data_IF_346119853699
#
_entry.id   IF_346119853699
#
_cell.length_a   1.000
_cell.length_b   1.000
_cell.length_c   1.000
_cell.angle_alpha   90.00
_cell.angle_beta   90.00
_cell.angle_gamma   90.00
#
_symmetry.space_group_name_H-M   'P 1'
#
loop_
_entity.id
_entity.type
_entity.pdbx_description
1 polymer ?
#
# COMPACT_ATOMS: atom_id res chain seq x y z
N UNK A 1 -7.88 12.60 14.96
CA UNK A 1 -8.10 11.91 13.46
C UNK A 1 -7.24 10.43 13.12
N UNK A 2 -7.86 9.58 13.29
CA UNK A 2 -7.04 8.02 13.12
C UNK A 2 -5.43 8.30 12.22
N UNK A 3 -4.79 7.25 12.80
CA UNK A 3 -3.48 7.47 12.29
C UNK A 3 -3.44 5.86 10.86
N UNK A 4 -2.95 6.08 10.31
CA UNK A 4 -2.93 4.67 9.35
C UNK A 4 -1.17 4.69 8.64
N UNK A 5 -1.36 3.26 8.49
CA UNK A 5 0.44 3.28 8.27
C UNK A 5 0.28 2.32 6.78
N UNK A 6 1.29 2.48 5.58
CA UNK A 6 1.16 1.92 4.58
C UNK A 6 2.29 1.13 4.14
N UNK A 7 2.24 -0.12 4.14
CA UNK A 7 3.16 -0.69 3.95
C UNK A 7 3.63 -1.50 2.46
N UNK A 8 4.78 -1.90 2.11
CA UNK A 8 4.79 -2.90 0.88
C UNK A 8 5.71 -3.52 0.74
N UNK A 9 5.39 -4.42 -0.18
CA UNK A 9 6.15 -5.51 -0.33
C UNK A 9 6.51 -6.09 -1.68
N UNK A 10 7.76 -5.45 -2.71
CA UNK A 10 7.89 -5.62 -3.97
C UNK A 10 9.12 -7.31 -4.11
N UNK A 11 9.23 -7.66 -3.42
CA UNK A 11 10.62 -8.31 -3.16
C UNK A 11 11.15 -7.84 -1.77
N UNK A 12 10.78 -6.79 -1.67
CA UNK A 12 12.08 -5.93 0.39
C UNK A 12 10.00 -5.75 0.35
N UNK A 13 10.53 -5.54 1.64
CA UNK A 13 9.23 -4.97 3.00
C UNK A 13 10.22 -3.60 2.67
N UNK A 14 8.54 -2.53 2.77
CA UNK A 14 8.76 -1.15 3.31
C UNK A 14 8.07 -1.16 4.27
N UNK A 15 8.74 -0.67 5.55
CA UNK A 15 7.57 -0.38 6.60
C UNK A 15 7.12 0.82 6.87
N UNK A 16 6.30 1.61 6.47
CA UNK A 16 6.20 2.91 7.28
C UNK A 16 6.02 3.40 8.60
N UNK A 17 6.89 4.22 8.73
CA UNK A 17 7.01 4.31 10.37
C UNK A 17 6.35 5.56 10.83
N UNK A 18 6.10 6.71 9.87
CA UNK A 18 5.75 8.19 10.04
C UNK A 18 3.89 7.94 10.08
N UNK A 19 3.09 6.94 9.16
CA UNK A 19 1.72 7.20 8.73
C UNK A 19 1.41 8.41 8.15
N UNK A 20 0.23 8.01 8.16
CA UNK A 20 -0.59 9.60 7.82
C UNK A 20 -2.24 9.53 8.49
N UNK A 21 -2.47 10.91 9.15
CA UNK A 21 -3.45 10.85 9.70
C UNK A 21 -4.81 11.20 8.84
N UNK A 22 -5.86 10.30 9.18
CA UNK A 22 -6.91 10.27 8.05
C UNK A 22 -8.42 10.05 8.74
N UNK A 23 -9.66 10.66 7.58
CA UNK A 23 -10.78 10.95 8.22
C UNK A 23 -11.32 9.07 8.75
N UNK A 24 -10.83 8.01 8.22
CA UNK A 24 -10.96 6.96 8.50
C UNK A 24 -10.93 6.36 6.83
N UNK A 25 -11.88 4.60 7.22
CA UNK A 25 -10.94 3.76 6.66
C UNK A 25 -11.43 3.80 5.05
N UNK A 26 -12.05 4.80 4.57
CA UNK A 26 -12.43 4.72 3.06
C UNK A 26 -11.80 5.60 2.34
N UNK A 27 -11.42 6.83 3.52
CA UNK A 27 -10.12 7.61 2.91
C UNK A 27 -8.91 6.83 3.02
N UNK A 28 -8.61 5.61 3.94
CA UNK A 28 -7.04 5.36 3.91
C UNK A 28 -7.32 4.22 2.45
N UNK A 29 -8.28 3.25 2.56
CA UNK A 29 -8.64 2.62 1.32
C UNK A 29 -8.21 3.43 0.11
N UNK A 30 -8.75 4.76 -0.10
CA UNK A 30 -8.37 5.27 -1.45
C UNK A 30 -7.29 5.78 -2.00
N UNK A 31 -6.63 5.88 -0.71
CA UNK A 31 -5.12 6.31 -0.75
C UNK A 31 -4.41 5.27 -0.84
N UNK A 32 -4.69 3.81 -0.43
CA UNK A 32 -4.02 2.88 -0.81
C UNK A 32 -4.07 2.41 -2.35
N UNK A 33 -5.29 2.86 -2.93
CA UNK A 33 -5.54 2.60 -4.58
C UNK A 33 -4.54 3.57 -5.33
N UNK A 34 -4.51 4.74 -4.57
CA UNK A 34 -4.22 5.85 -4.93
C UNK A 34 -2.42 5.82 -5.28
N UNK A 35 -1.80 5.13 -4.29
CA UNK A 35 -0.44 4.70 -4.29
C UNK A 35 0.06 3.87 -4.88
N UNK A 36 -0.69 3.08 -4.61
CA UNK A 36 -0.48 1.13 -5.99
C UNK A 36 -0.47 2.14 -7.44
N UNK A 37 -1.62 3.00 -7.80
CA UNK A 37 -1.72 3.33 -9.11
C UNK A 37 -0.30 4.36 -9.43
N UNK A 38 0.37 5.08 -8.60
CA UNK A 38 1.25 5.88 -8.24
C UNK A 38 2.82 4.84 -8.91
N UNK A 39 2.54 4.05 -8.07
CA UNK A 39 3.83 2.97 -8.35
C UNK A 39 3.70 2.05 -9.69
N UNK A 40 2.69 1.45 -9.54
CA UNK A 40 2.46 1.43 -11.26
C UNK A 40 2.33 1.68 -12.38
N UNK A 41 2.69 3.32 -12.16
CA UNK A 41 3.14 4.29 -13.16
C UNK A 41 4.48 4.11 -13.23
N UNK A 42 5.06 4.53 -12.30
CA UNK A 42 6.49 4.56 -12.40
C UNK A 42 6.79 3.43 -12.84
N UNK A 43 6.99 2.30 -12.53
CA UNK A 43 7.36 1.02 -12.89
C UNK A 43 7.12 0.80 -14.27
N UNK A 44 6.09 0.96 -14.71
CA UNK A 44 5.45 0.88 -15.96
C UNK A 44 5.88 -0.97 -16.47
N UNK A 45 6.41 -1.31 -17.56
CA UNK A 45 6.63 -2.53 -17.93
C UNK A 45 7.66 -3.37 -16.85
N UNK A 46 8.62 -2.67 -16.57
CA UNK A 46 9.24 -3.52 -14.98
C UNK A 46 8.62 -4.36 -14.25
N UNK A 47 7.36 -3.45 -14.19
CA UNK A 47 6.39 -4.59 -13.11
C UNK A 47 6.56 -5.90 -13.15
N UNK A 48 6.58 -6.52 -14.79
CA UNK A 48 6.34 -8.24 -14.94
C UNK A 48 7.81 -8.20 -14.92
N UNK A 49 8.87 -7.90 -14.25
CA UNK A 49 10.02 -8.52 -13.46
C UNK A 49 9.51 -9.13 -12.13
N UNK A 50 8.99 -8.49 -11.50
CA UNK A 50 8.64 -8.59 -9.89
C UNK A 50 7.01 -8.95 -9.81
N UNK A 51 6.91 -10.68 -9.90
CA UNK A 51 5.99 -11.17 -10.16
C UNK A 51 4.83 -10.95 -9.03
N UNK A 52 4.97 -10.59 -7.91
CA UNK A 52 3.83 -10.24 -7.06
C UNK A 52 3.95 -8.56 -6.13
N UNK A 53 3.26 -7.81 -5.92
CA UNK A 53 3.52 -6.34 -5.31
C UNK A 53 2.14 -6.48 -4.73
N UNK A 54 2.43 -6.81 -3.33
CA UNK A 54 1.52 -6.13 -2.68
C UNK A 54 1.34 -4.91 -1.43
N UNK A 55 0.60 -4.31 -1.17
CA UNK A 55 0.06 -3.34 0.23
C UNK A 55 -0.56 -3.29 0.73
N UNK A 56 -0.60 -2.76 2.12
CA UNK A 56 -1.73 -2.65 3.30
C UNK A 56 -1.61 -1.81 3.80
N UNK A 57 -2.48 -1.78 4.38
CA UNK A 57 -2.72 -0.39 5.26
C UNK A 57 -3.16 -1.37 6.89
N UNK A 58 -2.11 -0.53 8.31
CA UNK A 58 -2.66 -0.92 9.01
C UNK A 58 -2.86 0.17 10.08
N UNK A 59 -3.67 0.03 11.20
CA UNK A 59 -4.41 1.18 12.14
C UNK A 59 -2.93 1.28 13.05
N UNK A 60 -3.31 2.18 13.74
CA UNK A 60 -2.81 2.40 15.51
C UNK A 60 -2.49 1.30 16.12
N UNK A 61 -3.26 0.39 16.03
CA UNK A 61 -3.34 -0.50 16.76
C UNK A 61 -2.58 -2.00 15.99
N UNK A 62 -2.19 -1.73 14.67
CA UNK A 62 -1.52 -2.83 13.73
C UNK A 62 -2.79 -4.10 13.14
N UNK A 63 -3.88 -3.29 13.72
CA UNK A 63 -5.10 -4.07 12.75
C UNK A 63 -4.63 -3.52 11.12
N UNK A 64 -4.65 -4.80 10.55
CA UNK A 64 -4.79 -4.50 9.00
C UNK A 64 -6.24 -4.27 8.94
N UNK A 65 -6.41 -2.83 7.73
CA UNK A 65 -7.42 -2.16 7.22
C UNK A 65 -8.11 -2.87 5.78
N UNK A 66 -7.36 -3.32 5.31
CA UNK A 66 -7.32 -3.29 3.44
C UNK A 66 -5.47 -3.90 3.20
N UNK A 67 -5.99 -4.41 2.17
CA UNK A 67 -4.64 -4.66 1.22
C UNK A 67 -5.22 -5.02 -0.21
N UNK A 68 -3.93 -4.86 -0.42
CA UNK A 68 -3.89 -4.88 -2.25
C UNK A 68 -2.72 -5.84 -2.98
N UNK A 69 -2.97 -6.77 -3.43
CA UNK A 69 -2.34 -7.70 -3.85
C UNK A 69 -2.38 -7.49 -5.68
N UNK A 70 -1.44 -7.79 -6.38
CA UNK A 70 -1.18 -7.40 -7.81
C UNK A 70 -0.31 -8.30 -8.67
N UNK A 71 -0.85 -8.96 -9.21
CA UNK A 71 0.53 -9.96 -9.81
C UNK A 71 0.52 -9.78 -11.25
N UNK A 72 1.75 -10.29 -12.32
CA UNK A 72 1.87 -10.19 -13.56
C UNK A 72 2.35 -11.12 -14.00
N UNK A 73 1.66 -12.20 -15.06
CA UNK A 73 1.75 -13.11 -15.80
C UNK A 73 2.48 -12.70 -17.49
#
# INVERSE_FOLDING_TARGET
MPRYFFQVHDGKEYIDRDGAELAGHDEARTMAVCTAADLLHDLGGSFFSAPEWRNWVTDESGATICSLRLTAD
#
